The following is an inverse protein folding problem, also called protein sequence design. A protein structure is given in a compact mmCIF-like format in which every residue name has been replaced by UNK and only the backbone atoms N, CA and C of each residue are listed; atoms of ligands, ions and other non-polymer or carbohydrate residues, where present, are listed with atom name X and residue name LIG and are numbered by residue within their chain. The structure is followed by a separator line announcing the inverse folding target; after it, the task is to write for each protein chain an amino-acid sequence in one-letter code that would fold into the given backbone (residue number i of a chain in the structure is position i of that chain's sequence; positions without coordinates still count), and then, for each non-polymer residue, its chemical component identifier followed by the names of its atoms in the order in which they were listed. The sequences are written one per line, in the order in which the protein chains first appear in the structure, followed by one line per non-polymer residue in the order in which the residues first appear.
data_IF_138514945158
#
_entry.id   IF_138514945158
#
_cell.length_a   1.000
_cell.length_b   1.000
_cell.length_c   1.000
_cell.angle_alpha   90.00
_cell.angle_beta   90.00
_cell.angle_gamma   90.00
#
_symmetry.space_group_name_H-M   'P 1'
#
loop_
_entity.id
_entity.type
_entity.pdbx_description
1 polymer ?
#
# COMPACT_ATOMS: atom_id res chain seq x y z
N UNK A 1 -19.14 -5.79 -6.63
CA UNK A 1 -18.46 -5.66 -5.62
C UNK A 1 -17.79 -6.96 -5.37
N UNK A 2 -16.72 -7.16 -5.62
CA UNK A 2 -15.95 -8.93 -5.13
C UNK A 2 -15.15 -8.55 -3.83
N UNK A 3 -15.58 -9.34 -2.75
CA UNK A 3 -14.93 -9.41 -1.12
C UNK A 3 -13.79 -10.30 -1.66
N UNK A 4 -12.86 -9.45 -1.79
CA UNK A 4 -11.56 -10.79 -1.69
C UNK A 4 -10.79 -10.90 -0.28
N UNK A 5 -10.54 -10.42 0.62
CA UNK A 5 -10.27 -10.47 1.66
C UNK A 5 -10.93 -10.36 3.31
N UNK A 6 -10.85 -11.14 4.08
CA UNK A 6 -11.77 -10.53 5.45
C UNK A 6 -10.78 -10.98 6.51
N UNK A 7 -10.30 -9.57 7.23
CA UNK A 7 -8.98 -9.69 8.35
C UNK A 7 -9.80 -10.14 9.74
N UNK A 8 -10.62 -11.13 10.42
CA UNK A 8 -11.12 -11.38 11.46
C UNK A 8 -10.10 -10.58 12.34
N UNK A 9 -10.76 -10.15 13.74
CA UNK A 9 -10.48 -9.64 15.00
C UNK A 9 -10.19 -10.62 15.74
N UNK A 10 -9.56 -10.67 17.16
CA UNK A 10 -9.48 -9.37 17.95
C UNK A 10 -8.38 -8.58 17.79
N UNK A 11 -6.99 -9.03 16.86
CA UNK A 11 -5.39 -8.19 17.14
C UNK A 11 -5.72 -8.45 15.03
N UNK A 12 -5.01 -7.16 14.78
CA UNK A 12 -4.34 -7.17 13.40
C UNK A 12 -3.75 -7.92 13.33
N UNK A 13 -3.24 -8.49 12.23
CA UNK A 13 -1.99 -9.17 11.56
C UNK A 13 -0.89 -8.39 11.57
N UNK A 14 0.40 -9.04 11.60
CA UNK A 14 1.59 -8.49 11.82
C UNK A 14 2.03 -7.61 10.35
N UNK A 15 2.38 -6.57 10.61
CA UNK A 15 2.59 -5.54 9.35
C UNK A 15 2.90 -6.25 8.30
N UNK A 16 4.10 -7.11 8.04
CA UNK A 16 4.55 -7.40 6.99
C UNK A 16 3.61 -8.62 6.24
N UNK A 17 3.13 -9.56 7.03
CA UNK A 17 2.17 -10.92 7.03
C UNK A 17 0.74 -10.25 6.04
N UNK A 18 0.76 -8.82 5.99
CA UNK A 18 -0.26 -9.18 4.72
C UNK A 18 -0.22 -8.74 3.90
N UNK A 19 1.30 -8.69 3.16
CA UNK A 19 1.94 -8.66 1.77
C UNK A 19 1.81 -9.64 1.43
N UNK A 20 1.42 -10.94 2.29
CA UNK A 20 1.87 -12.38 1.76
C UNK A 20 0.47 -12.92 1.57
N UNK A 21 -0.62 -12.28 2.18
CA UNK A 21 -1.73 -12.65 1.80
C UNK A 21 -2.52 -11.93 0.13
N UNK A 22 -1.88 -10.49 0.42
CA UNK A 22 -1.83 -9.77 -0.72
C UNK A 22 -1.25 -10.32 -2.03
N UNK A 23 -0.06 -11.01 -1.90
CA UNK A 23 0.53 -10.87 -3.44
C UNK A 23 0.10 -12.03 -4.18
N UNK A 24 -0.82 -13.48 -4.27
CA UNK A 24 -1.39 -14.34 -4.97
C UNK A 24 -2.11 -13.33 -5.91
N UNK A 25 -3.42 -12.24 -4.90
CA UNK A 25 -4.12 -11.37 -5.44
C UNK A 25 -3.28 -10.40 -6.71
N UNK A 26 -2.47 -9.91 -6.44
CA UNK A 26 -1.55 -8.84 -7.14
C UNK A 26 -1.53 -9.39 -8.16
N UNK A 27 -0.74 -10.73 -7.98
CA UNK A 27 -0.36 -11.80 -9.71
C UNK A 27 -1.41 -11.81 -10.73
N UNK A 28 -2.46 -12.41 -9.81
CA UNK A 28 -3.79 -12.71 -10.67
C UNK A 28 -4.51 -11.12 -11.40
N UNK A 29 -4.38 -10.20 -10.39
CA UNK A 29 -4.80 -8.54 -11.10
C UNK A 29 -3.89 -8.00 -12.51
N UNK A 30 -2.69 -8.69 -12.01
CA UNK A 30 -0.85 -8.23 -13.44
C UNK A 30 -1.76 -9.09 -14.52
N UNK A 31 -1.99 -10.34 -14.08
CA UNK A 31 -2.67 -10.79 -15.12
C UNK A 31 -4.00 -10.36 -15.80
N UNK A 32 -4.88 -10.24 -15.24
CA UNK A 32 -6.28 -9.42 -15.37
C UNK A 32 -5.94 -8.41 -16.33
N UNK A 33 -4.89 -7.31 -15.81
CA UNK A 33 -5.06 -5.90 -16.66
C UNK A 33 -4.37 -6.59 -18.00
N UNK A 34 -3.28 -7.33 -18.23
CA UNK A 34 -2.84 -7.65 -19.52
C UNK A 34 -4.48 -8.60 -20.31
N UNK A 35 -5.29 -9.23 -19.36
CA UNK A 35 -6.52 -9.86 -20.27
C UNK A 35 -6.09 -11.41 -20.27
N UNK A 36 -7.13 -11.69 -19.50
CA UNK A 36 -6.92 -13.11 -20.16
C UNK A 36 -8.37 -13.83 -20.67
N UNK A 37 -8.27 -14.96 -21.72
CA UNK A 37 -9.22 -15.69 -22.47
C UNK A 37 -10.07 -16.46 -21.28
N UNK A 38 -11.10 -15.85 -21.06
CA UNK A 38 -12.49 -16.55 -20.37
C UNK A 38 -12.98 -17.15 -20.82
N UNK A 39 -13.55 -18.90 -21.14
CA UNK A 39 -13.98 -19.65 -21.71
C UNK A 39 -15.83 -19.21 -20.94
N UNK A 40 -16.70 -19.07 -21.69
CA UNK A 40 -18.15 -19.26 -21.63
C UNK A 40 -18.92 -19.89 -22.54
N UNK A 41 -19.95 -20.68 -21.74
CA UNK A 41 -21.23 -21.20 -22.29
C UNK A 41 -21.97 -20.62 -22.20
N UNK A 42 -22.42 -20.96 -23.47
CA UNK A 42 -23.74 -20.19 -23.79
C UNK A 42 -24.93 -20.98 -23.50
N UNK A 43 -26.46 -20.53 -23.08
CA UNK A 43 -26.99 -21.49 -23.08
C UNK A 43 -27.86 -22.09 -24.05
N UNK A 44 -27.30 -22.35 -25.16
CA UNK A 44 -27.60 -23.36 -26.51
C UNK A 44 -26.45 -24.43 -26.21
N UNK A 45 -25.74 -24.46 -24.85
CA UNK A 45 -24.08 -24.97 -25.07
C UNK A 45 -22.81 -24.47 -26.17
N UNK A 46 -22.76 -23.32 -26.64
CA UNK A 46 -21.62 -23.09 -27.24
C UNK A 46 -20.41 -22.53 -26.72
N UNK A 47 -19.75 -22.54 -27.12
CA UNK A 47 -18.55 -22.97 -25.67
C UNK A 47 -17.79 -21.72 -26.74
N UNK A 48 -17.55 -20.24 -26.39
CA UNK A 48 -17.06 -19.10 -26.72
C UNK A 48 -15.47 -18.67 -25.78
N UNK A 49 -14.90 -17.95 -26.39
CA UNK A 49 -13.51 -17.47 -25.85
C UNK A 49 -13.65 -15.89 -25.83
N UNK A 50 -13.63 -15.49 -24.69
CA UNK A 50 -13.73 -13.60 -24.51
C UNK A 50 -12.72 -13.42 -23.74
N UNK A 51 -11.93 -12.38 -24.71
CA UNK A 51 -11.05 -11.32 -23.33
C UNK A 51 -11.48 -10.48 -22.75
N UNK A 52 -11.04 -11.02 -21.20
CA UNK A 52 -11.38 -10.08 -20.18
C UNK A 52 -10.37 -9.55 -19.55
N UNK A 53 -10.58 -7.93 -19.44
CA UNK A 53 -9.66 -7.24 -18.27
C UNK A 53 -10.43 -7.00 -17.30
N UNK A 54 -9.60 -6.69 -16.26
CA UNK A 54 -9.85 -5.93 -14.72
C UNK A 54 -8.76 -5.01 -14.48
N UNK A 55 -9.02 -4.21 -13.31
CA UNK A 55 -8.24 -3.34 -12.73
C UNK A 55 -9.04 -3.01 -11.44
N UNK A 56 -8.01 -2.92 -10.86
CA UNK A 56 -8.69 -2.13 -9.02
C UNK A 56 -8.72 -1.08 -8.96
N UNK A 57 -9.70 -0.27 -8.74
CA UNK A 57 -9.94 1.35 -8.72
C UNK A 57 -9.90 1.33 -7.37
N UNK A 58 -10.16 0.96 -6.55
CA UNK A 58 -10.80 1.69 -5.20
C UNK A 58 -10.05 0.52 -4.56
N UNK A 59 -9.54 0.83 -2.99
CA UNK A 59 -9.37 0.30 -2.17
C UNK A 59 -10.03 1.20 -1.00
N UNK A 60 -11.23 0.45 -0.34
CA UNK A 60 -11.84 0.77 0.58
C UNK A 60 -11.97 0.36 2.05
N UNK A 61 -10.79 1.09 2.69
CA UNK A 61 -10.10 0.56 4.21
C UNK A 61 -9.99 1.99 4.81
N UNK A 62 -10.00 2.03 6.80
CA UNK A 62 -9.82 2.76 7.38
C UNK A 62 -8.45 3.47 7.02
N UNK A 63 -7.94 4.20 7.65
CA UNK A 63 -6.67 5.12 7.36
C UNK A 63 -5.54 4.07 8.03
N UNK A 64 -5.65 3.41 8.95
CA UNK A 64 -4.32 2.24 9.52
C UNK A 64 -4.24 1.17 8.51
N UNK A 65 -5.57 0.51 7.72
CA UNK A 65 -5.17 -0.16 7.16
C UNK A 65 -4.88 -0.36 5.74
N UNK A 66 -4.99 1.44 5.27
CA UNK A 66 -4.95 2.02 3.81
C UNK A 66 -3.32 2.26 3.96
N UNK A 67 -2.33 2.56 5.60
CA UNK A 67 -0.99 2.70 5.56
C UNK A 67 -0.38 1.34 5.33
N UNK A 68 -0.76 0.42 6.09
CA UNK A 68 -0.37 -0.91 6.12
C UNK A 68 -0.27 -1.38 4.58
N UNK A 69 -1.27 -1.34 3.79
CA UNK A 69 -1.48 -1.74 2.41
C UNK A 69 -0.43 -0.99 1.47
N UNK A 70 -0.05 0.34 1.92
CA UNK A 70 0.74 1.16 0.98
C UNK A 70 2.31 0.72 1.70
N UNK A 71 2.33 0.37 2.74
CA UNK A 71 3.33 0.54 3.05
C UNK A 71 4.04 1.81 3.66
N UNK A 72 3.28 2.67 4.14
CA UNK A 72 3.69 3.86 4.47
C UNK A 72 3.74 3.85 6.20
N UNK A 73 4.35 4.77 7.25
CA UNK A 73 4.50 4.85 8.43
C UNK A 73 2.52 5.42 9.11
N UNK A 74 2.67 5.00 10.29
CA UNK A 74 1.61 5.70 11.22
C UNK A 74 1.34 7.09 10.96
N UNK A 75 0.22 7.71 11.22
CA UNK A 75 0.11 9.02 11.68
C UNK A 75 0.28 9.38 12.53
N UNK A 76 1.38 8.76 13.95
CA UNK A 76 2.32 9.20 14.77
C UNK A 76 3.11 9.22 14.14
N UNK A 77 3.78 9.04 12.86
CA UNK A 77 5.61 9.03 12.60
C UNK A 77 5.51 11.19 12.03
N UNK A 78 6.71 11.33 11.96
CA UNK A 78 6.85 12.24 11.33
C UNK A 78 6.96 12.65 9.58
N UNK A 79 6.60 11.18 9.29
CA UNK A 79 5.98 11.32 7.52
C UNK A 79 4.74 10.55 7.94
N UNK A 80 3.60 11.88 8.60
CA UNK A 80 2.37 10.76 8.58
C UNK A 80 1.54 11.05 6.91
N UNK A 81 1.90 11.50 6.72
CA UNK A 81 1.15 11.83 5.01
C UNK A 81 2.11 10.94 4.12
N UNK A 82 1.15 10.51 3.11
CA UNK A 82 1.74 9.22 1.91
C UNK A 82 1.31 10.10 0.61
N UNK A 83 0.94 11.05 0.51
CA UNK A 83 1.04 11.73 -0.82
C UNK A 83 1.99 12.79 -0.92
N UNK A 84 3.00 13.54 0.20
CA UNK A 84 3.27 14.97 -0.03
C UNK A 84 4.65 14.00 1.31
N UNK A 85 5.95 15.23 1.25
CA UNK A 85 6.97 14.91 1.77
C UNK A 85 7.57 15.75 2.42
N UNK A 86 6.47 16.39 3.26
CA UNK A 86 6.31 17.41 4.22
C UNK A 86 6.95 16.39 5.56
N UNK A 87 7.63 17.17 6.66
CA UNK A 87 8.22 16.28 7.73
C UNK A 87 7.34 16.96 8.75
N UNK A 88 6.95 16.16 9.46
CA UNK A 88 5.84 16.79 10.40
C UNK A 88 6.70 16.91 11.80
N UNK A 89 6.97 18.08 12.86
CA UNK A 89 7.70 17.89 13.66
C UNK A 89 7.11 17.69 14.65
N UNK A 90 7.54 17.53 16.03
CA UNK A 90 7.10 16.63 17.46
C UNK A 90 6.53 18.18 18.20
N UNK A 91 5.78 18.53 18.70
CA UNK A 91 5.66 19.59 19.35
C UNK A 91 6.22 19.41 20.96
N UNK A 92 6.44 20.31 21.81
CA UNK A 92 6.83 20.55 22.94
C UNK A 92 5.95 19.66 24.04
N UNK A 93 6.72 18.29 24.42
CA UNK A 93 5.61 17.42 25.38
C UNK A 93 5.05 16.14 24.97
N UNK A 94 6.04 15.86 23.87
CA UNK A 94 6.42 14.38 23.65
C UNK A 94 6.83 14.06 22.01
N UNK A 95 7.00 12.95 21.79
CA UNK A 95 7.51 12.64 20.08
C UNK A 95 6.07 12.39 19.61
N UNK A 96 5.27 11.97 20.46
CA UNK A 96 3.86 11.17 19.40
C UNK A 96 2.74 12.61 18.91
N UNK A 97 3.71 13.94 19.65
CA UNK A 97 2.37 14.85 19.52
C UNK A 97 2.94 16.00 18.13
N UNK A 98 2.51 15.79 16.72
CA UNK A 98 2.86 16.07 15.62
C UNK A 98 1.83 17.84 15.21
N UNK A 99 2.91 18.78 14.86
CA UNK A 99 2.25 19.91 14.61
C UNK A 99 1.73 19.82 13.58
N UNK A 100 0.53 19.71 13.06
CA UNK A 100 -0.72 19.50 12.20
C UNK A 100 -1.35 21.05 11.29
N UNK A 101 -0.94 22.22 12.49
CA UNK A 101 -1.70 23.10 12.08
C UNK A 101 -1.64 24.22 10.76
N UNK A 102 -0.30 23.73 10.02
CA UNK A 102 -0.29 24.16 8.87
C UNK A 102 -0.89 23.54 7.50
N UNK A 103 -1.94 23.76 7.51
CA UNK A 103 -3.47 23.01 5.91
C UNK A 103 -2.64 23.99 5.01
N UNK A 104 -1.69 24.58 4.65
CA UNK A 104 -2.09 25.02 3.20
C UNK A 104 -0.97 24.04 2.35
N UNK A 105 -2.12 22.88 1.91
CA UNK A 105 -1.96 21.72 1.58
C UNK A 105 -1.24 22.33 -0.38
N UNK A 106 -1.69 23.29 -0.74
CA UNK A 106 -1.05 23.82 -2.08
C UNK A 106 0.50 23.80 -2.47
N UNK A 107 0.67 24.01 -0.80
CA UNK A 107 2.67 24.51 -1.17
C UNK A 107 3.31 23.32 -0.41
N UNK A 108 2.36 21.95 -0.22
CA UNK A 108 3.41 21.28 0.16
C UNK A 108 3.82 20.06 -0.75
N UNK A 109 4.93 19.44 -0.74
CA UNK A 109 5.80 19.08 -1.71
C UNK A 109 5.05 17.73 -2.13
N UNK A 110 4.78 17.66 -3.10
CA UNK A 110 4.16 15.84 -3.63
C UNK A 110 5.62 15.06 -3.28
N UNK A 111 5.21 14.01 -2.52
CA UNK A 111 5.57 12.99 -2.83
C UNK A 111 6.42 12.52 -3.97
N UNK A 112 7.48 12.28 -4.67
CA UNK A 112 7.62 11.08 -5.99
C UNK A 112 7.38 9.78 -5.77
N UNK A 113 6.42 9.30 -6.26
CA UNK A 113 6.20 7.59 -6.20
C UNK A 113 7.21 7.06 -6.30
N UNK A 114 8.72 7.35 -7.27
CA UNK A 114 10.19 6.18 -7.05
C UNK A 114 10.35 6.33 -5.54
N UNK A 115 10.24 7.26 -4.91
CA UNK A 115 11.19 7.51 -3.42
C UNK A 115 10.65 6.21 -2.39
N UNK A 116 9.08 5.60 -2.47
CA UNK A 116 8.83 4.68 -2.01
C UNK A 116 9.16 3.27 -2.01
N UNK A 117 9.13 3.43 -3.14
CA UNK A 117 9.11 2.08 -4.10
C UNK A 117 10.32 1.92 -3.83
N UNK A 118 11.89 2.89 -4.13
CA UNK A 118 13.38 2.49 -3.76
C UNK A 118 13.52 2.20 -2.41
N UNK A 119 12.79 2.78 -1.55
CA UNK A 119 12.99 2.59 0.07
C UNK A 119 12.36 1.45 0.52
N UNK A 120 11.09 0.84 -0.11
CA UNK A 120 10.26 -0.44 0.12
C UNK A 120 11.34 -1.75 -0.53
N UNK A 121 12.34 -1.48 -1.60
CA UNK A 121 12.92 -2.26 -2.25
C UNK A 121 14.56 -2.74 -1.12
N UNK A 122 14.70 -1.74 -0.73
CA UNK A 122 15.60 -1.71 0.00
C UNK A 122 15.24 -2.49 1.39
N UNK A 123 14.31 -1.38 1.78
CA UNK A 123 13.85 -2.43 2.99
C UNK A 123 13.60 -3.99 3.09
N UNK A 124 12.96 -4.34 1.96
CA UNK A 124 13.25 -6.03 1.77
C UNK A 124 14.95 -6.54 1.91
N UNK A 125 15.71 -5.73 1.05
CA UNK A 125 16.73 -6.71 1.19
C UNK A 125 17.72 -6.34 2.25
N UNK A 126 17.12 -5.45 3.00
CA UNK A 126 17.91 -5.34 4.71
C UNK A 126 17.71 -6.32 4.83
N UNK A 127 18.62 -6.93 5.79
CA UNK A 127 19.03 -8.19 6.68
C UNK A 127 18.41 -8.04 8.10
N UNK A 128 19.09 -7.18 8.60
CA UNK A 128 18.86 -6.63 10.56
C UNK A 128 17.29 -5.63 10.62
N UNK A 129 16.88 -5.63 11.79
CA UNK A 129 15.90 -4.95 11.92
C UNK A 129 16.71 -3.79 12.37
N UNK A 130 17.46 -3.40 12.12
CA UNK A 130 18.14 -1.85 12.81
C UNK A 130 18.29 -1.24 11.13
N UNK A 131 18.50 -1.84 10.30
CA UNK A 131 18.96 -1.33 8.94
C UNK A 131 17.38 -0.84 7.87
N UNK A 132 16.26 -1.70 8.65
CA UNK A 132 14.97 -1.57 7.95
C UNK A 132 14.64 -0.32 8.89
N UNK A 133 14.82 -0.22 10.00
CA UNK A 133 14.26 0.87 10.93
C UNK A 133 14.93 2.13 9.85
N UNK A 134 16.14 2.02 10.39
CA UNK A 134 17.13 3.42 9.83
C UNK A 134 16.67 3.78 8.26
N UNK A 135 16.59 2.67 7.08
CA UNK A 135 15.52 3.33 5.83
C UNK A 135 13.65 3.94 6.04
N UNK A 136 12.97 2.74 6.90
CA UNK A 136 11.85 3.67 7.51
C UNK A 136 12.05 4.94 7.98
N UNK A 137 13.18 5.19 8.72
CA UNK A 137 13.06 6.53 9.52
C UNK A 137 13.14 7.88 8.27
N UNK A 138 13.83 7.64 7.62
CA UNK A 138 14.49 8.16 6.80
C UNK A 138 13.15 8.47 5.61
N UNK A 139 12.75 7.41 5.12
CA UNK A 139 11.99 7.58 3.97
C UNK A 139 10.45 7.80 4.14
N UNK A 140 10.10 7.44 5.50
CA UNK A 140 8.74 7.52 5.93
C UNK A 140 8.15 6.16 5.37
N UNK A 141 8.75 5.03 4.55
CA UNK A 141 8.28 4.04 3.70
C UNK A 141 9.12 2.51 4.01
N UNK A 142 8.12 1.31 3.85
CA UNK A 142 8.06 0.04 4.24
C UNK A 142 7.98 -0.55 3.36
N UNK A 143 7.85 -2.04 3.26
CA UNK A 143 7.42 -3.11 2.69
C UNK A 143 6.50 -2.79 2.35
N UNK A 144 5.70 -2.33 1.63
CA UNK A 144 3.94 -2.59 1.23
C UNK A 144 3.57 -3.22 -0.14
N UNK A 145 2.43 -3.32 -0.65
CA UNK A 145 1.72 -4.17 -1.50
C UNK A 145 1.98 -3.09 -3.01
N UNK A 146 2.08 -1.76 -2.74
CA UNK A 146 2.10 -1.06 -3.69
C UNK A 146 3.18 -1.00 -4.83
N UNK A 147 3.88 -2.37 -4.52
CA UNK A 147 5.08 -2.05 -5.90
C UNK A 147 4.47 -3.09 -7.26
N UNK A 148 3.66 -3.49 -6.93
CA UNK A 148 3.36 -4.25 -8.15
C UNK A 148 2.23 -3.48 -8.98
N UNK A 149 1.79 -2.24 -9.00
CA UNK A 149 1.05 -1.81 -9.82
C UNK A 149 1.40 -0.45 -10.92
N UNK A 150 2.10 -1.14 -11.63
CA UNK A 150 3.22 0.10 -12.79
C UNK A 150 3.26 -1.12 -13.83
#
# INVERSE_FOLDING_TARGET
MILIGVIPGPSEPPTTAINHYLEPLVKEMLELVQGVDLQVTLMDGTVVYNKVRAAITLISCDLPATKKLIGSLSFNSHHACHMCDLVFPSLPGGVSKHNYCDWNCDSWPRKDPAVPRQASEQWIRATTKAARSNITAATGSRNGCSRQVS
#
